data_IF_437027779199
#
_entry.id   IF_437027779199
#
_cell.length_a   1.000
_cell.length_b   1.000
_cell.length_c   1.000
_cell.angle_alpha   90.00
_cell.angle_beta   90.00
_cell.angle_gamma   90.00
#
_symmetry.space_group_name_H-M   'P 1'
#
loop_
_entity.id
_entity.type
_entity.pdbx_description
1 polymer ?
#
# COMPACT_ATOMS: atom_id res chain seq x y z
N UNK A 1 -21.31 -2.72 -8.94
CA UNK A 1 -20.10 -3.52 -10.21
C UNK A 1 -19.50 -4.95 -9.37
N UNK A 2 -18.32 -4.11 -9.33
CA UNK A 2 -16.90 -4.80 -8.46
C UNK A 2 -17.25 -5.61 -7.40
N UNK A 3 -17.78 -5.22 -6.26
CA UNK A 3 -17.96 -5.79 -4.85
C UNK A 3 -19.31 -7.11 -5.06
N UNK A 4 -20.10 -6.73 -5.59
CA UNK A 4 -21.39 -8.27 -6.53
C UNK A 4 -20.50 -9.15 -7.74
N UNK A 5 -19.35 -8.82 -7.74
CA UNK A 5 -19.09 -9.53 -8.80
C UNK A 5 -17.20 -10.74 -7.83
N UNK A 6 -16.85 -9.32 -6.36
CA UNK A 6 -15.72 -10.25 -6.26
C UNK A 6 -14.55 -9.49 -6.66
N UNK A 7 -15.05 -8.73 -7.53
CA UNK A 7 -13.23 -7.96 -8.40
C UNK A 7 -13.08 -6.88 -7.13
N UNK A 8 -11.37 -7.21 -7.16
CA UNK A 8 -10.82 -6.33 -6.48
C UNK A 8 -10.35 -5.10 -6.81
N UNK A 9 -9.96 -3.51 -6.49
CA UNK A 9 -9.54 -2.58 -7.15
C UNK A 9 -8.14 -2.49 -6.07
N UNK A 10 -7.35 -2.32 -7.46
CA UNK A 10 -5.58 -1.64 -6.83
C UNK A 10 -5.61 -0.57 -7.49
N UNK A 11 -6.01 0.80 -6.73
CA UNK A 11 -6.06 2.04 -7.27
C UNK A 11 -4.54 2.83 -7.95
N UNK A 12 -3.27 2.45 -7.49
CA UNK A 12 -2.14 2.87 -8.18
C UNK A 12 -2.09 4.37 -7.29
N UNK A 13 -2.45 4.57 -6.16
CA UNK A 13 -2.37 6.18 -6.15
C UNK A 13 -1.06 6.48 -6.37
N UNK A 14 -0.15 5.71 -6.11
CA UNK A 14 1.21 6.49 -6.33
C UNK A 14 1.48 6.73 -7.56
N UNK A 15 1.50 6.00 -8.76
CA UNK A 15 2.00 5.94 -10.01
C UNK A 15 1.12 7.35 -10.37
N UNK A 16 -0.29 7.65 -10.21
CA UNK A 16 -0.96 8.67 -10.48
C UNK A 16 -0.80 10.17 -9.89
N UNK A 17 0.21 10.11 -8.68
CA UNK A 17 0.81 10.95 -8.33
C UNK A 17 2.14 11.13 -8.58
N UNK A 18 2.81 10.42 -9.13
CA UNK A 18 4.56 10.70 -9.42
C UNK A 18 4.22 11.13 -10.98
N UNK A 19 3.35 10.69 -12.09
CA UNK A 19 3.36 11.40 -13.01
C UNK A 19 2.15 12.81 -13.36
N UNK A 20 1.91 13.23 -12.20
CA UNK A 20 1.31 14.78 -11.97
C UNK A 20 2.47 15.58 -11.17
N UNK A 21 3.51 14.63 -10.65
CA UNK A 21 4.75 15.69 -10.09
C UNK A 21 5.72 15.62 -11.15
N UNK A 22 5.30 14.62 -12.07
CA UNK A 22 6.74 15.16 -13.22
C UNK A 22 5.84 15.57 -14.58
N UNK A 23 4.67 16.46 -14.34
CA UNK A 23 4.08 16.99 -14.79
C UNK A 23 4.04 18.58 -14.41
N UNK A 24 5.02 18.87 -13.18
CA UNK A 24 5.32 19.82 -12.48
C UNK A 24 4.17 20.72 -11.07
N UNK A 25 3.44 19.13 -11.08
CA UNK A 25 2.51 19.75 -9.60
C UNK A 25 3.29 19.11 -8.50
N UNK A 26 3.58 20.34 -7.77
CA UNK A 26 4.34 20.20 -6.55
C UNK A 26 3.41 19.58 -5.17
N UNK A 27 2.30 19.38 -4.83
CA UNK A 27 1.39 18.24 -4.57
C UNK A 27 0.46 19.44 -3.11
N UNK A 28 0.46 20.99 -3.99
CA UNK A 28 -0.54 21.69 -3.72
C UNK A 28 -1.80 21.99 -4.48
N UNK A 29 -2.82 22.59 -3.79
CA UNK A 29 -3.79 23.17 -4.75
C UNK A 29 -3.43 24.82 -5.69
N UNK A 30 -3.54 24.16 -6.74
CA UNK A 30 -5.20 23.24 -7.63
C UNK A 30 -4.45 21.92 -7.78
N UNK A 31 -5.57 20.98 -7.64
CA UNK A 31 -5.21 19.40 -7.66
C UNK A 31 -5.23 19.55 -9.19
N UNK A 32 -4.57 18.91 -9.86
CA UNK A 32 -4.64 18.39 -11.36
C UNK A 32 -5.93 17.34 -11.66
N UNK A 33 -6.32 17.81 -12.78
CA UNK A 33 -7.50 16.75 -13.03
C UNK A 33 -7.63 15.17 -12.50
N UNK A 34 -6.15 14.81 -12.77
CA UNK A 34 -6.39 13.39 -13.00
C UNK A 34 -6.01 13.07 -11.56
N UNK A 35 -5.81 13.83 -10.55
CA UNK A 35 -5.35 14.03 -9.16
C UNK A 35 -7.28 13.54 -8.47
N UNK A 36 -7.82 14.93 -9.58
CA UNK A 36 -9.01 14.75 -8.63
C UNK A 36 -9.82 13.64 -8.72
N UNK A 37 -9.75 13.27 -10.33
CA UNK A 37 -10.48 11.95 -10.87
C UNK A 37 -10.21 10.82 -10.17
N UNK A 38 -9.12 10.27 -9.89
CA UNK A 38 -8.68 9.27 -8.92
C UNK A 38 -8.90 9.13 -7.62
N UNK A 39 -8.93 10.39 -7.11
CA UNK A 39 -9.13 10.57 -5.71
C UNK A 39 -11.01 10.30 -5.80
N UNK A 40 -11.67 10.55 -6.53
CA UNK A 40 -13.55 10.72 -7.18
C UNK A 40 -13.64 9.08 -6.70
N UNK A 41 -12.61 8.08 -7.48
CA UNK A 41 -13.07 6.88 -8.06
C UNK A 41 -12.54 6.13 -6.72
N UNK A 42 -11.27 6.43 -6.56
CA UNK A 42 -11.09 5.69 -5.25
C UNK A 42 -11.75 6.28 -3.65
N UNK A 43 -12.16 7.38 -3.20
CA UNK A 43 -13.21 6.99 -2.10
C UNK A 43 -14.87 6.50 -2.89
N UNK A 44 -15.36 6.40 -4.14
CA UNK A 44 -16.23 5.87 -4.14
C UNK A 44 -16.05 4.58 -3.92
N UNK A 45 -14.93 3.94 -4.46
CA UNK A 45 -15.05 2.56 -4.49
C UNK A 45 -14.15 1.94 -2.77
N UNK A 46 -13.93 2.92 -1.78
CA UNK A 46 -13.42 2.97 -0.35
C UNK A 46 -15.35 2.29 0.17
N UNK A 47 -15.69 3.91 0.02
CA UNK A 47 -17.75 3.80 0.47
C UNK A 47 -18.33 2.66 0.04
N UNK A 48 -18.34 2.53 -1.49
CA UNK A 48 -19.13 1.01 -1.84
C UNK A 48 -18.52 -0.74 -0.65
N UNK A 49 -17.43 -0.10 -0.15
CA UNK A 49 -16.89 -1.51 -0.37
C UNK A 49 -16.39 -2.54 -0.62
N UNK A 50 -15.94 -1.89 -1.70
CA UNK A 50 -15.18 -2.88 -2.91
C UNK A 50 -13.98 -3.21 -2.32
N UNK A 51 -13.47 -4.82 -2.36
CA UNK A 51 -12.18 -5.51 -1.61
C UNK A 51 -11.15 -4.23 -2.54
N UNK A 52 -10.32 -3.99 -1.94
CA UNK A 52 -8.82 -2.91 -2.21
C UNK A 52 -7.91 -4.55 -2.36
N UNK A 53 -7.00 -4.01 -2.94
CA UNK A 53 -5.43 -4.35 -2.66
C UNK A 53 -4.59 -3.08 -3.26
N UNK A 54 -2.97 -3.16 -2.65
CA UNK A 54 -2.09 -2.60 -2.87
C UNK A 54 -1.26 -3.11 -3.77
N UNK A 55 -1.17 -1.59 -4.69
CA UNK A 55 -0.18 -2.08 -6.05
C UNK A 55 0.01 -0.72 -6.29
N UNK A 56 1.53 -0.53 -6.30
CA UNK A 56 1.53 1.40 -6.44
C UNK A 56 2.06 1.05 -8.05
N UNK A 57 2.51 0.40 -8.85
CA UNK A 57 2.92 0.31 -10.12
C UNK A 57 4.41 0.79 -10.19
N UNK A 58 5.15 0.53 -9.53
CA UNK A 58 6.00 0.44 -9.23
C UNK A 58 7.77 0.55 -10.49
N UNK A 59 7.95 1.62 -10.93
CA UNK A 59 8.64 1.65 -12.34
C UNK A 59 8.09 3.18 -12.80
N UNK A 60 6.92 3.65 -12.74
CA UNK A 60 6.44 5.17 -12.59
C UNK A 60 7.25 6.03 -11.82
N UNK A 61 7.78 5.26 -10.42
CA UNK A 61 8.52 6.11 -9.83
C UNK A 61 9.76 5.23 -9.28
N UNK A 62 10.55 5.68 -8.10
CA UNK A 62 11.29 5.29 -7.84
C UNK A 62 11.39 3.59 -7.21
N UNK A 63 11.92 2.86 -7.64
CA UNK A 63 12.08 1.39 -6.62
C UNK A 63 12.71 1.93 -5.07
N UNK A 64 11.82 1.15 -4.14
CA UNK A 64 11.97 1.54 -2.72
C UNK A 64 11.51 2.40 -2.03
N UNK A 65 10.48 3.04 -3.38
CA UNK A 65 9.45 3.85 -2.50
C UNK A 65 7.99 3.47 -2.50
N UNK A 66 7.67 2.05 -1.98
CA UNK A 66 6.99 1.16 -2.29
C UNK A 66 5.90 1.38 -1.36
N UNK A 67 6.17 1.93 0.36
CA UNK A 67 5.45 2.60 1.16
C UNK A 67 4.48 3.87 0.74
N UNK A 68 4.68 4.37 -0.30
CA UNK A 68 3.80 5.51 -0.79
C UNK A 68 2.83 5.00 -0.95
N UNK A 69 2.28 4.25 -1.95
CA UNK A 69 0.98 3.64 -2.23
C UNK A 69 0.33 3.64 -0.82
N UNK A 70 0.58 2.92 -0.08
CA UNK A 70 0.02 2.47 1.61
C UNK A 70 -0.81 4.02 1.68
N UNK A 71 0.97 4.75 2.17
CA UNK A 71 0.53 6.19 3.13
C UNK A 71 -0.76 7.08 1.80
N UNK A 72 -0.56 7.02 0.71
CA UNK A 72 -1.69 7.91 0.12
C UNK A 72 -2.92 7.00 0.39
N UNK A 73 -2.97 5.52 0.28
CA UNK A 73 -4.37 4.91 0.40
C UNK A 73 -5.46 6.07 2.38
N UNK A 74 -4.08 5.88 2.66
CA UNK A 74 -4.30 6.41 4.29
C UNK A 74 -4.71 7.56 4.53
N UNK A 75 -3.95 8.61 3.99
CA UNK A 75 -4.14 10.17 3.10
C UNK A 75 -5.73 10.37 2.68
N UNK A 76 -6.17 9.60 1.84
CA UNK A 76 -7.48 9.73 0.73
C UNK A 76 -8.25 8.94 1.49
N UNK A 77 -8.59 8.48 3.04
CA UNK A 77 -9.39 8.04 3.31
C UNK A 77 -9.13 6.43 4.32
N UNK A 78 -8.55 5.41 3.89
CA UNK A 78 -8.56 4.59 4.55
C UNK A 78 -8.27 4.33 5.57
N UNK A 79 -8.63 3.49 6.74
CA UNK A 79 -7.76 3.73 7.88
C UNK A 79 -6.19 3.03 7.95
N UNK A 80 -5.65 3.23 9.04
CA UNK A 80 -4.18 2.70 8.71
C UNK A 80 -3.90 1.13 8.88
N UNK A 81 -4.34 0.99 10.23
CA UNK A 81 -4.74 -0.51 10.23
C UNK A 81 -5.47 -1.51 9.19
N UNK A 82 -6.41 -1.04 8.23
CA UNK A 82 -6.77 -1.85 7.04
C UNK A 82 -6.30 -1.21 6.11
N UNK A 83 -5.36 -0.55 5.10
CA UNK A 83 -4.25 0.23 4.59
C UNK A 83 -3.03 -1.28 4.71
N UNK A 84 -2.71 -1.80 6.30
CA UNK A 84 -1.62 -2.42 6.42
C UNK A 84 -2.41 -3.93 5.96
N UNK A 85 -3.47 -4.13 6.24
CA UNK A 85 -3.93 -5.03 6.28
C UNK A 85 -4.23 -5.85 4.96
N UNK A 86 -4.09 -4.75 3.88
CA UNK A 86 -4.81 -4.58 2.61
C UNK A 86 -3.31 -5.37 2.36
N UNK A 87 -1.86 -4.16 2.32
CA UNK A 87 -1.21 -4.61 2.04
C UNK A 87 -0.33 -5.77 2.60
N UNK A 88 -0.66 -6.86 3.11
CA UNK A 88 0.08 -8.18 3.33
C UNK A 88 -1.33 -9.07 3.40
N UNK A 89 -2.07 -9.26 4.55
CA UNK A 89 -3.07 -10.68 4.51
C UNK A 89 -3.81 -10.33 3.34
N UNK A 90 -4.65 -8.75 3.15
CA UNK A 90 -5.67 -8.85 1.88
C UNK A 90 -5.02 -9.08 0.52
N UNK A 91 -3.59 -8.72 0.18
CA UNK A 91 -2.96 -8.82 -0.63
C UNK A 91 -2.85 -10.60 -0.94
N UNK A 92 -2.28 -11.22 0.31
CA UNK A 92 -2.13 -12.49 -0.13
C UNK A 92 -2.98 -12.98 -0.68
N UNK A 93 -4.17 -13.08 0.44
CA UNK A 93 -5.53 -13.75 -0.25
C UNK A 93 -6.01 -13.65 -1.23
N UNK A 94 -5.53 -12.74 -1.88
CA UNK A 94 -6.17 -12.07 -3.46
C UNK A 94 -5.70 -12.74 -4.53
N UNK A 95 -4.70 -13.17 -4.08
CA UNK A 95 -3.33 -13.63 -5.10
C UNK A 95 -3.35 -15.06 -4.85
N UNK A 96 -4.16 -15.87 -3.99
CA UNK A 96 -4.11 -16.99 -3.57
C UNK A 96 -3.02 -17.88 -2.47
N UNK A 97 -2.14 -17.03 -2.07
CA UNK A 97 -1.05 -17.43 -1.04
C UNK A 97 -1.90 -17.14 0.38
N UNK A 98 -2.72 -16.88 0.67
CA UNK A 98 -3.38 -16.38 2.01
C UNK A 98 -2.90 -17.35 3.63
N UNK A 99 -2.73 -18.26 3.02
CA UNK A 99 -2.55 -19.50 3.56
C UNK A 99 -0.99 -20.15 3.89
N UNK A 100 -0.07 -19.28 2.70
CA UNK A 100 1.37 -19.53 2.68
C UNK A 100 2.27 -17.76 3.61
N UNK A 101 1.56 -16.86 3.09
CA UNK A 101 2.25 -15.40 3.69
C UNK A 101 1.28 -14.52 4.13
N UNK A 102 1.82 -13.53 4.37
CA UNK A 102 0.77 -11.96 4.40
C UNK A 102 0.51 -12.05 5.99
N UNK A 103 0.67 -13.10 7.09
CA UNK A 103 0.53 -13.11 8.58
C UNK A 103 1.35 -13.84 9.06
N UNK A 104 1.54 -12.77 10.39
CA UNK A 104 2.57 -13.95 11.28
C UNK A 104 2.22 -14.99 12.18
N UNK A 105 2.33 -15.77 11.27
CA UNK A 105 1.56 -17.42 12.60
C UNK A 105 2.47 -18.52 12.45
N UNK A 106 2.39 -19.35 13.20
CA UNK A 106 3.19 -21.01 13.02
C UNK A 106 2.82 -21.37 11.61
N UNK A 107 3.83 -22.19 11.04
CA UNK A 107 3.42 -22.66 9.37
C UNK A 107 3.88 -21.33 8.24
N UNK A 108 4.22 -20.35 8.53
CA UNK A 108 3.68 -19.42 7.30
C UNK A 108 5.23 -18.75 7.33
N UNK A 109 5.52 -18.58 5.75
CA UNK A 109 6.83 -18.24 5.19
C UNK A 109 7.01 -17.39 6.54
N UNK A 110 8.43 -17.00 6.50
CA UNK A 110 9.11 -15.95 7.72
C UNK A 110 9.07 -14.73 6.53
N UNK A 111 8.29 -14.25 5.73
CA UNK A 111 8.84 -12.65 5.10
C UNK A 111 8.59 -11.55 5.85
N UNK A 112 9.45 -11.19 6.67
CA UNK A 112 8.92 -9.84 7.67
C UNK A 112 9.39 -9.18 7.48
N UNK A 113 9.01 -7.53 7.82
CA UNK A 113 9.63 -5.88 7.36
C UNK A 113 9.38 -5.48 9.15
N UNK A 114 10.78 -4.89 9.65
CA UNK A 114 10.36 -4.28 10.98
C UNK A 114 10.67 -2.78 10.87
N UNK A 115 9.57 -1.57 11.22
CA UNK A 115 10.09 -0.76 11.49
C UNK A 115 9.94 0.14 12.78
N UNK A 116 10.92 1.36 12.57
CA UNK A 116 11.29 2.07 13.95
C UNK A 116 9.83 2.90 14.20
N UNK A 117 8.94 2.60 15.43
CA UNK A 117 7.38 3.20 15.64
C UNK A 117 6.25 2.46 15.11
N UNK A 118 5.06 2.82 15.62
CA UNK A 118 4.05 1.82 15.10
C UNK A 118 3.14 2.45 13.92
N UNK A 119 3.06 1.83 12.82
CA UNK A 119 2.33 1.98 11.45
C UNK A 119 1.10 2.10 11.60
N UNK A 120 0.29 1.64 13.18
CA UNK A 120 -0.55 1.63 12.68
C UNK A 120 -1.65 3.26 13.18
N UNK A 121 -0.55 3.58 14.29
CA UNK A 121 -0.70 4.90 14.97
C UNK A 121 -0.39 6.26 13.60
N UNK A 122 0.79 5.96 13.10
CA UNK A 122 1.20 6.92 12.01
C UNK A 122 1.88 5.98 10.80
N UNK A 123 1.20 5.79 9.55
CA UNK A 123 1.08 5.12 8.31
C UNK A 123 3.29 5.62 7.88
N UNK A 124 3.31 6.56 8.46
CA UNK A 124 4.62 7.37 7.70
C UNK A 124 5.59 6.29 8.54
N UNK A 125 5.38 5.88 9.48
CA UNK A 125 6.69 4.82 10.15
C UNK A 125 6.81 3.61 8.92
N UNK A 126 6.23 3.75 8.04
CA UNK A 126 6.61 2.44 7.31
C UNK A 126 7.96 3.08 6.66
N UNK A 127 8.62 4.55 6.06
CA UNK A 127 9.95 4.88 5.60
C UNK A 127 11.23 4.56 6.74
N UNK A 128 10.34 3.98 7.93
CA UNK A 128 11.57 3.94 8.58
C UNK A 128 12.16 2.59 8.69
N UNK A 129 12.28 1.93 7.46
CA UNK A 129 12.32 -0.14 8.11
C UNK A 129 14.15 0.05 8.28
N UNK A 130 13.76 -0.99 9.96
CA UNK A 130 14.76 -1.51 10.36
C UNK A 130 15.37 -2.54 10.23
N UNK A 131 14.79 -3.68 9.72
CA UNK A 131 14.71 -5.06 9.12
C UNK A 131 13.92 -5.32 8.13
N UNK A 132 14.83 -6.03 7.45
CA UNK A 132 13.81 -6.84 6.59
C UNK A 132 13.93 -8.76 6.47
N UNK A 133 13.28 -9.35 6.51
CA UNK A 133 13.62 -10.81 6.40
C UNK A 133 12.85 -11.45 5.24
N UNK A 134 13.94 -12.64 4.45
CA UNK A 134 12.80 -13.28 3.38
C UNK A 134 12.81 -14.46 3.67
N UNK A 135 12.08 -15.32 3.82
CA UNK A 135 12.23 -17.07 3.98
C UNK A 135 13.13 -17.41 5.22
N UNK A 136 12.75 -16.07 6.37
CA UNK A 136 13.14 -16.66 7.42
C UNK A 136 15.07 -15.96 7.19
N UNK A 137 15.75 -15.63 6.41
CA UNK A 137 17.17 -14.73 6.19
C UNK A 137 17.06 -13.81 6.19
N UNK A 138 17.64 -12.93 6.90
CA UNK A 138 18.03 -11.92 7.12
C UNK A 138 18.41 -10.96 5.89
N UNK A 139 17.79 -10.20 5.31
CA UNK A 139 18.00 -9.44 3.85
C UNK A 139 18.58 -8.03 4.37
N UNK A 140 18.12 -7.64 5.54
CA UNK A 140 18.72 -6.28 6.32
C UNK A 140 18.90 -6.45 7.67
N UNK A 141 19.66 -5.95 8.55
CA UNK A 141 19.65 -6.17 9.79
C UNK A 141 19.64 -4.73 10.58
N UNK A 142 19.33 -4.81 11.73
CA UNK A 142 19.12 -3.41 12.24
C UNK A 142 19.91 -2.79 12.46
N UNK A 143 19.90 -1.67 12.36
CA UNK A 143 21.83 -0.57 12.39
C UNK A 143 22.20 -0.66 10.86
N UNK A 144 22.16 -0.95 9.89
CA UNK A 144 22.40 -0.83 8.62
C UNK A 144 21.85 -0.44 7.85
#
# INVERSE_FOLDING_TARGET
LMKARGVAFCPTLAATDAIARYGGWNGAAPEPEAIRAKRASYAAALAAGVTMCVGGDTGVFAHGANAREIALMVAWGMKPLDALWTATAGNAKLIGLGDEIGTIAPGRIADLVAVAGDPAANIGALDTVTMVMQRGHLVRMPGE
#
